data_IF_891886762884
#
_entry.id   IF_891886762884
#
_cell.length_a   1.000
_cell.length_b   1.000
_cell.length_c   1.000
_cell.angle_alpha   90.00
_cell.angle_beta   90.00
_cell.angle_gamma   90.00
#
_symmetry.space_group_name_H-M   'P 1'
#
loop_
_entity.id
_entity.type
_entity.pdbx_description
1 polymer ?
#
# COMPACT_ATOMS: atom_id res chain seq x y z
N UNK A 1 3.06 -5.19 20.41
CA UNK A 1 2.28 -4.34 21.28
C UNK A 1 1.83 -3.50 20.13
N UNK A 2 0.89 -3.03 19.63
CA UNK A 2 0.29 -2.95 18.36
C UNK A 2 -1.08 -2.16 18.09
N UNK A 3 -1.05 -1.49 17.49
CA UNK A 3 -1.91 -0.92 16.46
C UNK A 3 -2.32 -1.53 15.16
N UNK A 4 -3.36 -1.41 14.89
CA UNK A 4 -4.36 -1.99 13.30
C UNK A 4 -5.42 -2.04 13.16
N UNK A 5 -5.81 -2.08 11.94
CA UNK A 5 -6.90 -2.12 11.06
C UNK A 5 -6.96 -3.15 10.24
N UNK A 6 -8.13 -3.87 10.18
CA UNK A 6 -8.84 -4.72 9.04
C UNK A 6 -9.73 -4.38 8.63
N UNK A 7 -9.78 -4.28 7.20
CA UNK A 7 -11.14 -3.90 6.65
C UNK A 7 -11.58 -3.88 5.62
N UNK A 8 -12.95 -4.04 4.87
CA UNK A 8 -13.14 -4.19 3.52
C UNK A 8 -13.86 -3.01 2.67
N UNK A 9 -13.34 -2.44 1.62
CA UNK A 9 -14.04 -1.72 1.16
C UNK A 9 -15.42 -1.74 0.23
N UNK A 10 -16.63 -1.28 0.63
CA UNK A 10 -17.70 -1.45 0.17
C UNK A 10 -17.99 -1.47 -1.46
N UNK A 11 -17.30 -0.29 -2.04
CA UNK A 11 -17.46 0.15 -3.42
C UNK A 11 -16.44 -0.86 -4.42
N UNK A 12 -15.50 -1.49 -3.51
CA UNK A 12 -14.24 -2.04 -4.59
C UNK A 12 -14.41 -3.44 -4.40
N UNK A 13 -15.00 -3.32 -3.19
CA UNK A 13 -15.18 -5.28 -2.38
C UNK A 13 -13.68 -5.53 -1.97
N UNK A 14 -12.47 -4.36 -1.93
CA UNK A 14 -10.91 -4.54 -1.84
C UNK A 14 -11.14 -5.15 -0.21
N UNK A 15 -10.04 -6.30 -0.07
CA UNK A 15 -9.55 -6.12 1.79
C UNK A 15 -8.24 -5.88 2.22
N UNK A 16 -8.32 -5.12 3.05
CA UNK A 16 -6.71 -4.76 3.51
C UNK A 16 -6.24 -4.69 5.11
N UNK A 17 -5.47 -4.77 5.30
CA UNK A 17 -4.85 -4.86 7.23
C UNK A 17 -3.45 -3.98 6.65
N UNK A 18 -3.46 -3.02 7.74
CA UNK A 18 -2.51 -1.92 7.98
C UNK A 18 -2.11 -1.79 9.01
N UNK A 19 -1.32 -1.93 9.92
CA UNK A 19 -0.44 -1.87 11.00
C UNK A 19 0.77 -0.97 11.45
N UNK A 20 1.03 -0.65 12.64
CA UNK A 20 2.28 -0.13 13.56
C UNK A 20 2.61 -0.66 14.57
N UNK A 21 3.95 -1.11 14.94
CA UNK A 21 4.11 -1.70 16.22
C UNK A 21 5.77 -1.25 16.59
N UNK A 22 5.61 -1.02 17.98
CA UNK A 22 7.49 -1.43 18.42
C UNK A 22 7.94 -2.45 18.28
N UNK A 23 7.85 -2.94 17.12
CA UNK A 23 8.43 -4.45 16.56
C UNK A 23 9.06 -4.42 15.85
N UNK A 24 9.92 -5.12 15.63
CA UNK A 24 11.02 -5.63 14.45
C UNK A 24 10.49 -6.50 13.26
N UNK A 25 10.28 -5.98 12.03
CA UNK A 25 8.94 -6.91 11.18
C UNK A 25 8.19 -7.00 11.36
N UNK A 26 7.17 -6.07 11.57
CA UNK A 26 5.62 -6.68 11.64
C UNK A 26 5.03 -7.10 10.33
N UNK A 27 5.38 -7.01 9.55
CA UNK A 27 4.80 -7.39 8.40
C UNK A 27 4.91 -9.28 7.81
N UNK A 28 5.03 -9.53 8.47
CA UNK A 28 5.30 -11.39 8.51
C UNK A 28 4.21 -11.83 9.34
N UNK A 29 4.04 -10.87 10.65
CA UNK A 29 3.36 -11.25 11.46
C UNK A 29 1.85 -11.00 11.36
N UNK A 30 1.54 -9.82 11.52
CA UNK A 30 0.33 -9.40 12.16
C UNK A 30 -0.89 -9.32 10.60
N UNK A 31 -0.52 -8.87 9.46
CA UNK A 31 -1.38 -8.32 8.49
C UNK A 31 -1.50 -9.72 7.70
N UNK A 32 -2.40 -10.40 7.64
CA UNK A 32 -3.12 -11.35 6.36
C UNK A 32 -4.26 -11.00 5.82
N UNK A 33 -4.10 -11.04 4.32
CA UNK A 33 -5.30 -11.07 3.67
C UNK A 33 -5.59 -12.00 2.32
N UNK A 34 -6.62 -12.37 1.89
CA UNK A 34 -6.44 -13.32 0.19
C UNK A 34 -7.68 -12.98 -0.47
N UNK A 35 -7.61 -12.64 -1.78
CA UNK A 35 -8.30 -11.48 -2.57
C UNK A 35 -9.79 -12.73 -2.62
N UNK A 36 -10.62 -12.06 -2.62
CA UNK A 36 -12.20 -12.91 -2.59
C UNK A 36 -12.53 -13.36 -1.12
N UNK A 37 -11.51 -13.39 -0.31
CA UNK A 37 -11.79 -14.07 0.93
C UNK A 37 -12.27 -13.48 2.19
N UNK A 38 -11.42 -12.46 2.47
CA UNK A 38 -11.43 -11.64 3.67
C UNK A 38 -9.79 -11.48 4.26
N UNK A 39 -9.87 -10.58 5.34
CA UNK A 39 -8.77 -10.35 5.72
C UNK A 39 -8.82 -11.09 7.29
N UNK A 40 -7.28 -10.68 8.16
CA UNK A 40 -6.98 -10.62 9.40
C UNK A 40 -5.82 -10.32 10.08
N UNK A 41 -6.12 -9.78 11.10
CA UNK A 41 -5.03 -9.37 11.65
C UNK A 41 -5.01 -9.95 12.88
N UNK A 42 -3.52 -10.37 13.29
CA UNK A 42 -3.48 -10.96 14.66
C UNK A 42 -2.38 -10.79 15.43
N UNK A 43 -2.12 -10.19 16.74
CA UNK A 43 -1.13 -9.38 17.53
C UNK A 43 -1.34 -9.65 18.99
N UNK A 44 -0.65 -8.74 20.02
CA UNK A 44 -0.37 -8.80 21.34
C UNK A 44 0.83 -10.16 21.43
N UNK A 45 0.57 -11.24 21.98
CA UNK A 45 1.29 -11.77 22.23
C UNK A 45 0.66 -13.27 21.16
N UNK A 46 1.23 -12.61 19.77
CA UNK A 46 1.10 -12.85 18.21
C UNK A 46 0.88 -14.69 17.95
N UNK A 47 0.18 -15.50 17.94
CA UNK A 47 -0.16 -16.60 16.97
C UNK A 47 -0.13 -16.59 15.53
N UNK A 48 0.86 -16.53 15.03
CA UNK A 48 0.63 -16.93 13.79
C UNK A 48 -0.34 -17.64 12.94
N UNK A 49 -0.46 -18.53 13.48
CA UNK A 49 -1.54 -19.45 13.02
C UNK A 49 -2.67 -18.93 12.72
N UNK A 50 -3.21 -17.91 13.44
CA UNK A 50 -4.91 -17.31 13.57
C UNK A 50 -4.62 -16.36 12.12
N UNK A 51 -3.88 -16.26 11.33
CA UNK A 51 -3.55 -15.36 10.09
C UNK A 51 -4.15 -17.00 8.92
N UNK A 52 -3.42 -17.06 8.95
CA UNK A 52 -3.31 -18.92 8.03
C UNK A 52 -4.61 -19.55 8.11
N UNK A 53 -4.84 -19.86 9.34
CA UNK A 53 -6.01 -20.90 9.66
C UNK A 53 -7.21 -19.90 9.66
N UNK A 54 -7.29 -18.96 9.81
CA UNK A 54 -8.57 -17.57 9.94
C UNK A 54 -8.50 -17.85 8.71
N UNK A 55 -7.76 -17.37 7.39
CA UNK A 55 -8.21 -16.98 5.88
C UNK A 55 -8.74 -18.73 5.93
N UNK A 56 -8.30 -19.52 5.73
CA UNK A 56 -8.48 -21.22 5.77
C UNK A 56 -9.91 -21.34 5.60
N UNK A 57 -10.47 -20.73 7.12
CA UNK A 57 -11.76 -20.97 8.12
C UNK A 57 -12.75 -20.23 6.93
N UNK A 58 -12.51 -19.00 6.77
CA UNK A 58 -13.33 -17.93 5.75
C UNK A 58 -13.57 -17.96 4.08
N UNK A 59 -12.54 -19.01 3.36
CA UNK A 59 -12.41 -20.09 2.46
C UNK A 59 -12.84 -21.04 2.61
N UNK A 60 -13.29 -21.56 3.73
CA UNK A 60 -14.46 -22.54 3.69
C UNK A 60 -16.02 -22.92 4.16
N UNK A 61 -15.95 -21.21 3.78
CA UNK A 61 -17.30 -20.68 4.07
C UNK A 61 -17.43 -20.53 5.24
N UNK A 62 -16.70 -20.26 6.35
CA UNK A 62 -17.23 -19.77 8.21
C UNK A 62 -17.31 -18.38 7.59
N UNK A 63 -18.32 -17.74 8.50
CA UNK A 63 -18.57 -16.47 8.61
C UNK A 63 -16.95 -15.74 9.80
N UNK A 64 -16.96 -14.56 10.04
CA UNK A 64 -16.03 -13.67 10.32
C UNK A 64 -15.69 -14.21 11.73
N UNK A 65 -17.39 -14.73 12.35
CA UNK A 65 -17.32 -14.76 13.83
C UNK A 65 -17.14 -16.02 14.20
N UNK A 66 -17.32 -16.61 13.61
CA UNK A 66 -17.41 -18.31 13.43
C UNK A 66 -15.87 -18.77 12.95
N UNK A 67 -14.84 -18.50 12.49
CA UNK A 67 -13.74 -18.81 12.13
C UNK A 67 -13.33 -17.68 13.59
N UNK A 68 -13.26 -17.29 14.17
CA UNK A 68 -12.58 -16.01 15.39
C UNK A 68 -12.90 -17.33 16.27
N UNK A 69 -13.90 -17.57 16.76
CA UNK A 69 -14.79 -18.49 17.51
C UNK A 69 -13.95 -19.75 17.31
N UNK A 70 -13.87 -20.24 16.19
CA UNK A 70 -12.77 -21.65 16.30
C UNK A 70 -11.20 -21.43 16.76
N UNK A 71 -10.81 -20.40 16.45
CA UNK A 71 -9.09 -20.34 16.68
C UNK A 71 -9.09 -19.79 18.23
N UNK A 72 -9.80 -19.12 18.56
CA UNK A 72 -10.15 -18.95 20.32
C UNK A 72 -10.22 -20.07 21.00
N UNK A 73 -11.49 -20.57 20.63
CA UNK A 73 -11.67 -21.87 21.81
C UNK A 73 -10.92 -23.04 21.40
N UNK A 74 -9.83 -23.33 20.81
CA UNK A 74 -8.80 -24.23 20.42
C UNK A 74 -7.42 -23.77 20.98
N UNK A 75 -7.24 -22.49 21.90
CA UNK A 75 -5.77 -21.86 22.06
C UNK A 75 -6.52 -21.68 23.33
N UNK A 76 -5.33 -22.60 24.26
CA UNK A 76 -5.41 -22.29 25.78
C UNK A 76 -5.08 -20.97 26.12
N UNK A 77 -4.43 -20.10 25.44
CA UNK A 77 -3.77 -19.00 25.93
C UNK A 77 -4.58 -17.93 24.91
N UNK A 78 -5.73 -17.61 24.62
CA UNK A 78 -6.61 -17.08 24.34
C UNK A 78 -6.81 -15.63 24.83
N UNK A 79 -6.61 -15.53 25.99
CA UNK A 79 -6.74 -14.35 27.00
C UNK A 79 -6.01 -13.21 26.93
N UNK A 80 -3.79 -13.77 26.14
CA UNK A 80 -3.16 -13.28 25.66
C UNK A 80 -3.19 -12.37 24.78
N UNK A 81 -4.46 -12.94 22.82
CA UNK A 81 -4.13 -12.74 21.89
C UNK A 81 -5.27 -11.60 21.68
N UNK A 82 -4.78 -10.98 20.38
CA UNK A 82 -5.87 -10.19 20.13
C UNK A 82 -5.65 -9.83 18.26
N UNK A 83 -6.90 -10.26 18.01
CA UNK A 83 -7.10 -10.68 16.63
C UNK A 83 -8.30 -10.61 16.14
N UNK A 84 -8.44 -9.68 14.68
CA UNK A 84 -9.92 -9.49 14.12
C UNK A 84 -9.88 -10.28 13.19
N UNK A 85 -10.95 -10.02 12.20
CA UNK A 85 -10.86 -10.72 11.19
C UNK A 85 -12.50 -10.09 10.26
N UNK A 86 -11.94 -9.87 9.26
CA UNK A 86 -13.37 -9.28 7.95
C UNK A 86 -13.59 -10.65 7.17
N UNK A 87 -14.76 -10.81 7.41
CA UNK A 87 -15.07 -11.61 5.26
C UNK A 87 -15.59 -11.41 4.52
N UNK A 88 -15.47 -11.94 3.22
CA UNK A 88 -16.32 -11.97 2.16
C UNK A 88 -17.53 -10.85 2.15
N UNK A 89 -18.55 -11.05 2.99
CA UNK A 89 -19.60 -10.13 3.41
C UNK A 89 -19.59 -9.55 3.37
N UNK A 90 -18.43 -8.58 4.63
CA UNK A 90 -17.97 -7.67 5.00
C UNK A 90 -18.58 -7.86 6.72
N UNK A 91 -18.60 -8.87 7.19
CA UNK A 91 -18.88 -9.49 8.57
C UNK A 91 -17.56 -9.05 9.26
N UNK A 92 -17.44 -8.40 10.14
CA UNK A 92 -16.59 -8.49 11.39
C UNK A 92 -16.41 -8.79 12.86
N UNK A 93 -15.72 -9.47 13.03
CA UNK A 93 -15.33 -10.06 14.54
C UNK A 93 -13.82 -9.91 14.72
N UNK A 94 -14.36 -9.41 16.29
CA UNK A 94 -12.69 -9.06 17.24
C UNK A 94 -12.51 -9.75 18.46
N UNK A 95 -11.07 -10.07 18.74
CA UNK A 95 -10.79 -10.52 20.29
C UNK A 95 -9.81 -9.62 20.63
N UNK A 96 -10.23 -9.39 21.95
CA UNK A 96 -8.68 -8.42 22.81
C UNK A 96 -8.79 -9.60 24.04
N UNK A 97 -7.95 -10.52 24.23
CA UNK A 97 -8.23 -10.98 25.63
C UNK A 97 -8.05 -10.41 26.66
N UNK A 98 -8.47 -10.83 27.70
CA UNK A 98 -8.14 -10.04 29.29
C UNK A 98 -7.01 -9.89 29.83
N UNK A 99 -6.03 -10.59 29.04
CA UNK A 99 -4.75 -10.25 29.63
C UNK A 99 -3.87 -9.70 28.34
N UNK A 100 -4.52 -8.94 27.36
CA UNK A 100 -3.71 -8.32 26.63
C UNK A 100 -3.25 -7.21 27.05
N UNK A 101 -1.61 -6.83 27.24
CA UNK A 101 -1.08 -5.69 28.36
C UNK A 101 -2.06 -4.21 28.13
N UNK A 102 -2.61 -3.43 29.46
CA UNK A 102 -3.43 -3.07 29.27
C UNK A 102 -3.40 -1.44 28.60
N UNK A 103 -4.29 -0.49 28.30
CA UNK A 103 -4.92 -0.18 27.09
C UNK A 103 -4.99 -0.85 25.62
N UNK A 104 -5.98 -1.82 25.96
CA UNK A 104 -6.03 -2.77 25.03
C UNK A 104 -7.52 -2.97 24.56
N UNK A 105 -7.87 -2.57 23.41
CA UNK A 105 -9.39 -2.60 23.01
C UNK A 105 -9.70 -2.95 21.51
N UNK A 106 -10.64 -2.74 21.26
CA UNK A 106 -10.82 -2.40 19.48
C UNK A 106 -12.75 -2.23 19.69
N UNK A 107 -12.80 -1.45 18.41
CA UNK A 107 -13.75 -0.82 17.90
C UNK A 107 -14.04 -1.53 16.22
N UNK A 108 -15.50 -2.00 16.49
CA UNK A 108 -16.21 -2.71 15.35
C UNK A 108 -17.01 -1.60 14.66
N UNK A 109 -16.37 -1.68 12.84
CA UNK A 109 -17.24 -0.59 12.04
C UNK A 109 -17.85 -1.55 11.26
N UNK A 110 -18.48 -1.05 9.71
CA UNK A 110 -19.03 -1.77 9.13
C UNK A 110 -17.94 -1.96 8.34
N UNK A 111 -17.80 -3.47 8.03
CA UNK A 111 -16.65 -3.54 6.95
C UNK A 111 -15.39 -3.38 7.93
N UNK A 112 -15.09 -2.73 9.06
CA UNK A 112 -13.92 -2.98 9.34
C UNK A 112 -13.68 -3.22 11.21
N UNK A 113 -12.36 -3.58 11.24
CA UNK A 113 -12.05 -3.30 13.00
C UNK A 113 -10.56 -2.77 13.25
N UNK A 114 -10.25 -1.68 14.05
CA UNK A 114 -9.75 -1.24 14.86
C UNK A 114 -9.54 -1.75 16.16
N UNK A 115 -8.19 -2.05 16.25
CA UNK A 115 -7.77 -3.12 17.26
C UNK A 115 -6.13 -2.16 18.08
N UNK A 116 -5.75 -2.67 19.39
CA UNK A 116 -4.70 -2.00 20.10
C UNK A 116 -4.73 -2.60 20.91
N UNK A 117 -3.25 -3.20 21.28
CA UNK A 117 -2.70 -3.02 22.83
C UNK A 117 -1.46 -1.95 23.13
N UNK A 118 -1.64 -2.43 24.46
CA UNK A 118 -0.31 -1.58 25.21
C UNK A 118 -0.06 0.00 25.04
N UNK A 119 -1.29 0.83 24.50
CA UNK A 119 -1.35 2.08 23.77
C UNK A 119 -1.01 2.94 25.28
N UNK A 120 -0.79 4.03 24.92
CA UNK A 120 -0.73 5.42 25.44
C UNK A 120 -2.20 5.65 26.44
N UNK A 121 -2.76 5.22 25.87
CA UNK A 121 -4.37 5.94 26.11
C UNK A 121 -5.53 4.80 25.41
N UNK A 122 -6.35 4.61 26.32
CA UNK A 122 -7.49 3.51 25.84
C UNK A 122 -8.56 4.00 24.44
N UNK A 123 -8.23 5.42 23.94
CA UNK A 123 -9.16 6.21 23.07
C UNK A 123 -8.44 5.79 21.51
N UNK A 124 -7.64 4.91 21.52
CA UNK A 124 -6.38 5.10 20.69
C UNK A 124 -7.34 4.04 19.25
N UNK A 125 -8.07 2.88 19.49
CA UNK A 125 -9.26 2.52 18.39
C UNK A 125 -10.35 3.09 17.95
N UNK A 126 -10.93 4.18 19.09
CA UNK A 126 -11.84 5.10 18.98
C UNK A 126 -11.53 6.02 17.84
N UNK A 127 -10.22 6.71 18.35
CA UNK A 127 -9.30 7.65 16.98
C UNK A 127 -9.09 7.06 15.98
N UNK A 128 -8.89 6.10 15.27
CA UNK A 128 -8.42 5.28 14.50
C UNK A 128 -9.69 4.95 13.57
N UNK A 129 -10.98 4.31 14.49
CA UNK A 129 -12.05 4.22 13.27
C UNK A 129 -13.03 5.43 13.05
N UNK A 130 -12.47 6.30 13.97
CA UNK A 130 -13.20 8.06 13.51
C UNK A 130 -12.53 8.58 12.03
N UNK A 131 -10.94 8.45 12.12
CA UNK A 131 -10.36 8.63 11.04
C UNK A 131 -10.67 7.53 9.52
N UNK A 132 -10.93 6.34 9.79
CA UNK A 132 -11.23 6.17 8.89
C UNK A 132 -12.51 6.10 8.30
N UNK A 133 -13.43 6.46 9.22
CA UNK A 133 -15.09 7.05 8.61
C UNK A 133 -15.21 8.10 8.31
N UNK A 134 -14.50 8.95 8.65
CA UNK A 134 -14.37 10.48 8.43
C UNK A 134 -13.65 10.65 6.78
N UNK A 135 -12.82 10.02 6.27
CA UNK A 135 -11.50 10.07 5.68
C UNK A 135 -12.34 9.59 3.79
N UNK A 136 -12.74 10.67 3.00
CA UNK A 136 -13.05 10.18 1.52
C UNK A 136 -12.42 9.68 0.70
N UNK A 137 -11.78 8.68 1.01
CA UNK A 137 -10.40 8.09 -0.34
C UNK A 137 -10.50 6.73 -0.50
N UNK A 138 -9.83 6.10 -1.47
CA UNK A 138 -9.53 4.64 -1.16
C UNK A 138 -9.43 3.91 -0.36
N UNK A 139 -9.41 2.89 0.23
CA UNK A 139 -9.15 2.23 1.35
C UNK A 139 -7.99 2.31 1.99
N UNK A 140 -6.45 2.15 1.20
CA UNK A 140 -5.19 2.01 1.91
C UNK A 140 -5.42 3.77 2.27
N UNK A 141 -5.71 4.78 1.50
CA UNK A 141 -5.81 5.86 2.36
C UNK A 141 -6.42 6.07 3.07
N UNK A 142 -7.61 5.42 3.89
CA UNK A 142 -8.26 5.46 4.83
C UNK A 142 -7.88 4.89 5.96
N UNK A 143 -7.18 3.84 5.44
CA UNK A 143 -6.54 2.83 6.59
C UNK A 143 -4.99 3.60 7.18
N UNK A 144 -4.33 3.80 6.09
CA UNK A 144 -3.22 4.78 6.46
C UNK A 144 -3.62 6.49 7.30
N UNK A 145 -4.84 6.74 6.96
CA UNK A 145 -5.40 7.71 8.12
C UNK A 145 -6.08 7.00 9.34
N UNK A 146 -6.14 6.11 9.56
CA UNK A 146 -6.03 5.24 11.01
C UNK A 146 -5.07 5.18 11.67
N UNK A 147 -4.30 4.83 10.94
CA UNK A 147 -2.73 4.35 11.76
C UNK A 147 -2.07 6.10 12.29
N UNK A 148 -2.30 7.58 11.42
CA UNK A 148 -2.13 8.32 11.67
C UNK A 148 -2.29 8.53 13.17
N UNK A 149 -3.70 8.84 12.71
CA UNK A 149 -4.87 9.12 14.39
C UNK A 149 -4.04 8.32 15.36
N UNK A 150 -4.10 7.35 15.25
CA UNK A 150 -3.99 6.36 16.57
C UNK A 150 -2.14 7.15 17.21
N UNK A 151 -1.04 7.29 16.14
CA UNK A 151 0.17 7.78 16.98
C UNK A 151 -0.64 9.47 17.02
N UNK A 152 -1.48 10.03 16.68
CA UNK A 152 -1.55 11.32 17.24
C UNK A 152 -2.17 11.09 18.36
N UNK A 153 -2.92 10.37 18.68
CA UNK A 153 -3.20 10.31 19.93
C UNK A 153 -2.53 9.46 20.61
N UNK A 154 -1.23 8.66 20.73
CA UNK A 154 -0.24 8.71 21.56
C UNK A 154 0.58 7.12 21.35
N UNK A 155 -0.14 6.25 20.22
CA UNK A 155 0.56 5.36 19.67
C UNK A 155 0.82 4.18 20.84
N UNK A 156 1.29 3.63 20.62
CA UNK A 156 2.57 2.37 21.05
C UNK A 156 3.09 3.23 22.21
N UNK A 157 2.72 2.81 23.48
CA UNK A 157 3.74 3.39 24.75
C UNK A 157 5.15 3.35 24.84
N UNK A 158 5.97 1.77 24.09
CA UNK A 158 7.19 1.95 23.96
C UNK A 158 7.75 2.96 22.40
N UNK A 159 6.82 3.70 21.53
CA UNK A 159 6.99 4.02 20.47
C UNK A 159 6.82 3.56 19.28
N UNK A 160 7.56 3.74 18.69
CA UNK A 160 7.32 2.58 16.80
C UNK A 160 8.84 2.35 16.45
N UNK A 161 8.56 1.79 15.65
CA UNK A 161 10.01 0.71 14.77
C UNK A 161 9.56 0.75 13.48
N UNK A 162 8.16 -0.52 13.29
CA UNK A 162 7.69 -1.04 11.96
C UNK A 162 6.40 -0.46 11.50
N UNK A 163 5.83 -0.49 10.30
CA UNK A 163 4.36 -0.27 9.64
C UNK A 163 4.66 -1.38 8.19
N UNK A 164 3.51 -1.73 8.23
CA UNK A 164 3.16 -2.03 7.38
C UNK A 164 1.44 -2.28 6.75
N UNK A 165 1.19 -2.14 5.34
CA UNK A 165 -0.32 -2.56 4.92
C UNK A 165 -0.45 -3.39 3.77
N UNK A 166 -0.95 -4.08 3.73
CA UNK A 166 -1.29 -5.22 2.52
C UNK A 166 -2.62 -4.80 2.14
N UNK A 167 -2.98 -4.42 0.68
CA UNK A 167 -4.47 -4.60 0.23
C UNK A 167 -4.55 -5.51 -0.99
N UNK A 168 -5.82 -6.48 -0.91
CA UNK A 168 -5.93 -7.45 -2.10
C UNK A 168 -7.24 -6.86 -2.68
N UNK A 169 -6.86 -7.53 -4.04
CA UNK A 169 -8.45 -7.25 -4.88
C UNK A 169 -10.15 -8.19 -4.24
N UNK A 170 -11.22 -7.36 -4.43
CA UNK A 170 -12.19 -7.80 -4.12
C UNK A 170 -13.13 -9.77 -4.33
N UNK A 171 -12.19 -9.48 -5.90
CA UNK A 171 -12.67 -11.08 -6.37
C UNK A 171 -10.94 -11.65 -6.66
N UNK A 172 -10.83 -12.45 -5.94
CA UNK A 172 -9.56 -13.34 -6.52
C UNK A 172 -9.39 -14.14 -7.72
N UNK A 173 -8.82 -13.49 -8.57
CA UNK A 173 -8.24 -14.44 -9.96
C UNK A 173 -7.66 -15.84 -9.95
N UNK A 174 -7.78 -16.15 -8.92
CA UNK A 174 -6.72 -17.59 -8.91
C UNK A 174 -5.46 -17.49 -8.85
N UNK A 175 -5.01 -16.08 -9.20
CA UNK A 175 -3.33 -16.03 -9.51
C UNK A 175 -2.76 -14.96 -8.18
N UNK A 176 -2.60 -15.57 -7.25
CA UNK A 176 -2.44 -14.70 -5.62
C UNK A 176 -1.34 -13.77 -5.81
N UNK A 177 -0.41 -13.39 -7.32
CA UNK A 177 0.52 -12.80 -7.29
C UNK A 177 -0.03 -11.60 -8.24
N UNK A 178 -1.29 -11.30 -8.90
CA UNK A 178 -1.64 -10.63 -8.98
C UNK A 178 -2.80 -9.97 -7.98
N UNK A 179 -3.49 -10.62 -7.62
CA UNK A 179 -4.21 -10.16 -6.88
C UNK A 179 -4.08 -9.37 -5.41
N UNK A 180 -3.28 -9.38 -5.29
CA UNK A 180 -2.32 -8.33 -4.53
C UNK A 180 -1.71 -6.54 -5.10
N UNK A 181 -2.78 -5.99 -4.69
CA UNK A 181 -3.10 -4.66 -5.06
C UNK A 181 -1.50 -4.00 -4.50
N UNK A 182 -1.67 -4.06 -3.12
CA UNK A 182 -0.65 -3.01 -2.48
C UNK A 182 0.08 -4.17 -1.00
N UNK A 183 1.55 -4.22 -1.46
CA UNK A 183 2.60 -4.72 -0.07
C UNK A 183 3.25 -4.11 0.26
N UNK A 184 2.90 -3.19 1.05
CA UNK A 184 4.21 -2.10 1.50
C UNK A 184 4.29 -2.35 3.32
N UNK A 185 5.85 -2.30 3.02
CA UNK A 185 6.24 -2.99 4.33
C UNK A 185 7.98 -1.77 5.00
N UNK A 186 7.77 -1.11 6.29
CA UNK A 186 8.51 -0.85 6.79
C UNK A 186 9.41 -1.83 7.70
N UNK A 187 10.17 -2.05 7.52
CA UNK A 187 11.02 -2.90 8.52
C UNK A 187 11.33 -2.27 10.25
N UNK A 188 12.52 -1.45 9.50
CA UNK A 188 12.66 -1.09 10.83
C UNK A 188 12.93 0.52 10.32
N UNK A 189 12.38 1.60 11.38
CA UNK A 189 12.61 2.98 10.71
C UNK A 189 12.37 3.53 12.33
N UNK A 190 12.72 4.96 12.75
CA UNK A 190 12.58 6.08 13.63
C UNK A 190 11.14 6.49 13.43
N UNK A 191 10.82 6.69 12.53
CA UNK A 191 9.07 6.88 11.89
C UNK A 191 9.02 6.49 10.69
N UNK A 192 8.54 5.11 11.02
CA UNK A 192 8.05 4.29 10.12
C UNK A 192 6.73 5.00 9.31
N UNK A 193 5.22 5.70 10.36
CA UNK A 193 4.36 5.38 9.76
C UNK A 193 4.74 7.20 8.43
N UNK A 194 5.16 7.64 8.72
CA UNK A 194 5.84 8.71 7.38
C UNK A 194 6.74 8.12 5.96
N UNK A 195 7.47 7.37 6.24
CA UNK A 195 7.77 6.40 5.54
C UNK A 195 6.77 5.26 4.51
N UNK A 196 5.89 4.70 5.34
CA UNK A 196 4.95 3.97 4.80
C UNK A 196 3.96 4.89 3.73
N UNK A 197 3.70 5.95 4.29
CA UNK A 197 2.97 7.12 3.76
C UNK A 197 3.43 7.25 2.67
N UNK A 198 5.00 7.52 2.33
CA UNK A 198 6.13 8.18 1.32
C UNK A 198 6.04 6.85 0.36
N UNK A 199 5.71 5.62 1.01
CA UNK A 199 5.71 4.65 -0.11
C UNK A 199 4.50 4.49 -0.60
N UNK A 200 3.35 4.15 0.04
CA UNK A 200 2.01 4.11 -0.38
C UNK A 200 1.99 5.28 -1.57
N UNK A 201 2.14 6.34 -1.66
CA UNK A 201 2.07 7.59 -2.39
C UNK A 201 3.41 7.31 -3.45
N UNK A 202 3.90 6.40 -3.51
CA UNK A 202 4.64 6.26 -4.40
C UNK A 202 4.17 5.19 -5.50
N UNK A 203 3.51 4.16 -4.63
CA UNK A 203 2.96 2.75 -5.20
C UNK A 203 1.38 3.47 -5.78
N UNK A 204 0.80 4.24 -5.75
CA UNK A 204 -0.07 5.17 -6.30
C UNK A 204 0.15 5.22 -7.54
N UNK A 205 1.40 6.26 -7.61
CA UNK A 205 1.89 6.77 -8.88
C UNK A 205 2.29 5.83 -9.83
N UNK A 206 2.71 4.48 -8.97
CA UNK A 206 2.96 3.96 -10.03
C UNK A 206 1.65 2.87 -10.88
N UNK A 207 0.50 2.73 -9.82
CA UNK A 207 -0.37 2.27 -10.12
C UNK A 207 -1.33 3.12 -11.42
N UNK A 208 -1.18 4.72 -11.25
CA UNK A 208 -1.40 5.12 -12.51
C UNK A 208 -0.81 5.52 -13.26
N UNK A 209 0.33 5.00 -13.58
CA UNK A 209 1.57 4.74 -14.87
C UNK A 209 0.92 3.76 -15.21
N UNK A 210 0.79 2.53 -14.65
CA UNK A 210 0.89 0.80 -14.86
C UNK A 210 -0.46 1.25 -16.46
N UNK A 211 -0.82 2.00 -16.69
CA UNK A 211 -1.66 1.57 -17.99
C UNK A 211 -1.14 2.28 -18.90
N UNK A 212 -0.43 2.92 -18.92
CA UNK A 212 0.27 3.59 -19.65
C UNK A 212 1.12 3.17 -20.82
N UNK A 213 1.74 2.02 -20.54
CA UNK A 213 2.51 1.22 -21.32
C UNK A 213 1.17 0.36 -21.92
N UNK A 214 -0.10 0.12 -21.94
CA UNK A 214 -0.67 -0.36 -22.62
C UNK A 214 -1.83 0.56 -23.96
N UNK A 215 -1.65 1.38 -23.08
CA UNK A 215 -1.87 2.71 -24.02
C UNK A 215 -0.86 2.89 -25.31
N UNK A 216 0.23 3.25 -25.05
CA UNK A 216 1.54 3.26 -25.85
C UNK A 216 1.41 2.00 -27.07
N UNK A 217 1.35 0.76 -26.51
CA UNK A 217 0.76 -0.28 -27.53
C UNK A 217 0.06 -0.28 -28.33
N UNK A 218 -1.16 0.05 -28.21
CA UNK A 218 -2.65 0.58 -28.43
C UNK A 218 -2.43 1.70 -29.57
N UNK A 219 -1.24 2.89 -29.31
CA UNK A 219 -1.23 3.71 -29.92
C UNK A 219 -2.14 5.28 -29.70
N UNK A 220 -2.76 5.07 -28.22
CA UNK A 220 -2.85 5.98 -27.54
C UNK A 220 -1.97 6.88 -26.61
N UNK A 221 -1.13 7.26 -27.57
CA UNK A 221 0.20 8.14 -26.59
C UNK A 221 -0.20 9.27 -25.89
N UNK A 222 -1.58 10.01 -26.53
CA UNK A 222 -2.32 10.96 -25.73
C UNK A 222 -2.86 10.75 -24.23
N UNK A 223 -3.49 9.49 -24.58
CA UNK A 223 -4.08 9.07 -22.99
C UNK A 223 -2.86 8.49 -22.14
N UNK A 224 -1.41 7.87 -22.62
CA UNK A 224 -0.36 7.71 -22.33
C UNK A 224 0.39 8.88 -21.51
N UNK A 225 0.47 10.02 -22.28
CA UNK A 225 1.05 11.05 -21.58
C UNK A 225 0.22 11.63 -20.45
N UNK A 226 -0.79 11.85 -20.71
CA UNK A 226 -1.94 12.38 -19.84
C UNK A 226 -1.91 11.54 -18.09
N UNK A 227 -2.02 9.76 -18.40
CA UNK A 227 -1.86 9.28 -17.40
C UNK A 227 -0.37 9.36 -16.59
N UNK A 228 0.66 9.18 -17.60
CA UNK A 228 1.94 9.53 -16.43
C UNK A 228 2.21 10.76 -16.42
N UNK A 229 2.19 11.80 -16.70
CA UNK A 229 1.71 13.32 -16.31
C UNK A 229 1.02 13.53 -14.77
N UNK A 230 -0.39 12.62 -14.53
CA UNK A 230 -1.62 12.63 -13.51
C UNK A 230 0.26 11.52 -12.67
N UNK A 231 0.16 10.86 -12.94
CA UNK A 231 1.34 9.85 -11.77
C UNK A 231 2.41 10.40 -11.60
N UNK A 232 3.19 11.32 -12.04
CA UNK A 232 4.20 12.91 -12.11
C UNK A 232 3.54 13.86 -10.81
N UNK A 233 2.32 13.60 -10.90
CA UNK A 233 1.49 14.85 -9.88
C UNK A 233 1.39 14.15 -8.64
N UNK A 234 1.64 13.20 -8.50
CA UNK A 234 1.23 12.22 -7.59
C UNK A 234 2.87 12.48 -6.55
N UNK A 235 3.94 12.18 -7.54
CA UNK A 235 5.04 11.58 -7.03
C UNK A 235 5.77 12.57 -8.08
N UNK A 236 6.29 13.45 -7.55
CA UNK A 236 7.25 14.57 -8.68
C UNK A 236 8.58 14.43 -8.19
N UNK A 237 8.65 13.91 -7.20
CA UNK A 237 10.27 13.39 -7.10
C UNK A 237 11.04 11.91 -8.04
N UNK A 238 9.95 11.47 -8.38
CA UNK A 238 10.06 9.89 -9.19
C UNK A 238 10.82 10.22 -10.65
N UNK A 239 12.41 10.16 -10.70
CA UNK A 239 12.72 10.43 -12.15
C UNK A 239 12.87 9.54 -12.65
N UNK A 240 12.28 8.24 -12.88
CA UNK A 240 11.69 7.50 -13.66
C UNK A 240 10.38 7.56 -14.62
N UNK A 241 9.65 8.15 -13.66
CA UNK A 241 8.11 8.57 -14.18
C UNK A 241 8.71 9.61 -14.92
N UNK A 242 9.18 10.69 -14.29
CA UNK A 242 9.38 12.28 -15.68
C UNK A 242 10.70 11.15 -16.65
N UNK A 243 11.49 10.41 -16.75
CA UNK A 243 12.16 10.21 -17.42
C UNK A 243 11.43 9.31 -18.78
N UNK A 244 10.20 8.43 -18.50
CA UNK A 244 8.73 7.61 -18.88
C UNK A 244 8.45 8.89 -19.43
N UNK A 245 8.37 9.60 -19.16
CA UNK A 245 6.76 10.82 -19.77
C UNK A 245 7.50 11.46 -21.15
N UNK A 246 8.77 11.87 -20.42
CA UNK A 246 9.67 12.40 -21.38
C UNK A 246 10.00 11.30 -22.66
N UNK A 247 9.93 10.50 -22.84
CA UNK A 247 10.32 9.10 -23.55
C UNK A 247 9.06 9.51 -24.43
N UNK A 248 7.82 9.11 -23.83
CA UNK A 248 6.25 9.01 -24.54
C UNK A 248 5.99 10.54 -25.37
N UNK A 249 6.50 11.55 -24.35
CA UNK A 249 6.13 13.01 -24.98
C UNK A 249 7.19 12.93 -26.31
N UNK A 250 7.83 12.86 -26.66
CA UNK A 250 8.88 12.69 -27.73
C UNK A 250 8.73 11.77 -28.75
N UNK A 251 8.17 10.44 -28.71
CA UNK A 251 7.61 9.60 -29.72
C UNK A 251 6.74 10.10 -30.14
N UNK A 252 5.64 10.86 -29.27
CA UNK A 252 3.88 11.67 -29.54
C UNK A 252 4.69 12.76 -30.70
N UNK A 253 5.68 12.83 -30.94
CA UNK A 253 6.07 14.23 -31.17
C UNK A 253 6.51 15.25 -30.46
N UNK A 254 6.22 15.54 -29.23
CA UNK A 254 7.03 16.72 -28.71
C UNK A 254 8.47 16.18 -27.71
N UNK A 255 9.11 16.56 -28.45
CA UNK A 255 10.26 16.20 -28.83
C UNK A 255 10.73 17.43 -27.71
N UNK A 256 10.53 18.86 -27.78
CA UNK A 256 10.45 19.90 -27.19
C UNK A 256 10.41 19.75 -25.66
N UNK A 257 9.40 19.23 -25.19
CA UNK A 257 8.96 18.89 -24.05
C UNK A 257 9.22 17.83 -23.25
N UNK A 258 9.40 16.74 -24.35
CA UNK A 258 10.30 15.50 -23.72
C UNK A 258 11.38 15.93 -23.20
N UNK A 259 12.47 16.56 -24.36
CA UNK A 259 13.82 16.65 -23.37
C UNK A 259 13.72 17.39 -22.45
N UNK A 260 12.72 18.61 -22.25
CA UNK A 260 13.04 19.17 -21.10
C UNK A 260 13.17 17.90 -19.55
N UNK A 261 12.14 16.75 -20.09
CA UNK A 261 11.96 16.04 -18.69
C UNK A 261 13.23 15.00 -18.67
N UNK A 262 13.59 14.82 -19.73
CA UNK A 262 14.41 13.80 -19.86
C UNK A 262 16.28 14.37 -19.53
N UNK A 263 16.68 15.74 -19.78
CA UNK A 263 17.30 16.73 -19.12
C UNK A 263 17.44 16.32 -17.62
N UNK A 264 16.27 16.80 -17.18
CA UNK A 264 16.00 16.74 -15.79
C UNK A 264 16.59 15.10 -14.83
N UNK A 265 15.96 14.31 -15.43
CA UNK A 265 16.64 13.09 -15.39
C UNK A 265 18.03 12.58 -15.66
N UNK A 266 18.85 13.25 -16.58
CA UNK A 266 20.34 12.76 -16.90
C UNK A 266 20.67 14.01 -15.81
N UNK A 267 20.71 14.92 -15.16
CA UNK A 267 20.78 16.00 -14.58
C UNK A 267 21.01 15.11 -13.10
N UNK A 268 20.25 14.52 -12.51
CA UNK A 268 20.16 13.89 -11.48
C UNK A 268 21.01 12.81 -11.20
N UNK A 269 20.97 11.94 -11.94
CA UNK A 269 21.88 10.56 -12.43
C UNK A 269 22.18 10.72 -14.25
N UNK A 270 23.44 11.24 -14.33
CA UNK A 270 23.88 10.74 -15.83
C UNK A 270 24.06 9.46 -16.43
N UNK A 271 23.46 8.12 -16.07
CA UNK A 271 23.36 6.86 -16.73
C UNK A 271 21.43 7.02 -17.42
N UNK A 272 20.94 8.14 -16.93
CA UNK A 272 19.89 8.37 -18.03
C UNK A 272 19.97 7.95 -19.54
N UNK A 273 21.40 9.11 -19.40
CA UNK A 273 21.39 9.19 -21.30
C UNK A 273 21.85 7.73 -21.70
N UNK A 274 22.40 7.13 -21.04
CA UNK A 274 23.26 5.49 -21.37
C UNK A 274 21.83 4.68 -21.27
N UNK A 275 20.97 4.74 -20.81
CA UNK A 275 19.28 4.32 -20.88
C UNK A 275 18.79 4.45 -22.18
N UNK A 276 18.63 5.74 -22.30
CA UNK A 276 18.28 6.16 -23.62
C UNK A 276 18.64 5.85 -24.79
N UNK A 277 19.71 5.35 -24.80
CA UNK A 277 20.59 5.12 -25.97
C UNK A 277 20.43 3.34 -26.09
N UNK A 278 20.00 2.36 -25.07
CA UNK A 278 20.02 0.95 -24.73
C UNK A 278 18.85 0.88 -25.19
N UNK A 279 17.31 1.87 -24.75
CA UNK A 279 16.32 1.31 -25.30
C UNK A 279 15.58 1.25 -27.17
N UNK A 280 17.07 2.17 -27.74
CA UNK A 280 16.72 1.72 -29.32
C UNK A 280 17.67 0.30 -28.98
N UNK A 281 18.27 -0.19 -29.00
CA UNK A 281 19.13 -1.81 -28.75
C UNK A 281 18.05 -3.00 -28.34
N UNK A 282 17.12 -2.60 -27.83
CA UNK A 282 15.67 -3.63 -27.60
C UNK A 282 14.64 -3.00 -28.25
N UNK A 283 14.44 -2.44 -29.47
CA UNK A 283 13.43 -1.62 -29.86
C UNK A 283 12.00 -1.13 -29.40
N UNK A 284 12.79 -0.87 -27.77
CA UNK A 284 11.46 0.05 -26.75
C UNK A 284 11.19 1.70 -27.37
N UNK A 285 12.46 1.88 -28.30
CA UNK A 285 12.56 3.59 -28.67
C UNK A 285 13.63 3.69 -29.80
N UNK A 286 12.61 4.17 -31.01
CA UNK A 286 12.91 4.65 -31.84
C UNK A 286 14.54 5.23 -32.16
N UNK A 287 15.85 4.53 -32.76
CA UNK A 287 16.86 5.72 -33.03
C UNK A 287 16.63 6.92 -33.58
N UNK A 288 15.66 7.35 -34.78
CA UNK A 288 15.38 8.90 -34.78
C UNK A 288 14.89 9.69 -33.69
N UNK A 289 13.95 9.31 -32.92
CA UNK A 289 13.25 9.81 -31.90
C UNK A 289 14.76 10.07 -30.61
N UNK A 290 15.75 9.00 -30.72
CA UNK A 290 16.83 9.71 -29.33
C UNK A 290 17.53 10.79 -30.36
N UNK A 291 18.12 10.44 -31.56
CA UNK A 291 18.43 11.22 -32.36
C UNK A 291 18.14 12.96 -31.72
N UNK A 292 16.93 12.91 -32.27
CA UNK A 292 16.22 14.28 -31.83
C UNK A 292 16.21 14.86 -30.68
N UNK A 293 16.02 13.91 -29.86
CA UNK A 293 16.44 14.10 -28.18
C UNK A 293 17.64 14.78 -27.78
N UNK A 294 18.56 13.98 -28.20
CA UNK A 294 19.95 14.39 -28.23
C UNK A 294 20.60 15.47 -28.90
N UNK A 295 19.95 15.98 -30.15
CA UNK A 295 20.25 17.61 -30.59
C UNK A 295 20.02 18.13 -30.00
N UNK A 296 18.51 18.18 -28.83
CA UNK A 296 17.60 19.51 -28.53
C UNK A 296 18.74 18.98 -27.01
N UNK A 297 19.21 18.07 -26.23
CA UNK A 297 19.74 17.92 -24.91
C UNK A 297 21.01 18.64 -25.28
N UNK A 298 22.14 18.78 -26.52
CA UNK A 298 23.32 19.34 -27.06
C UNK A 298 23.23 20.83 -27.28
N UNK A 299 21.37 21.42 -27.41
CA UNK A 299 21.39 22.77 -27.66
C UNK A 299 21.30 23.48 -26.81
N UNK A 300 20.44 22.69 -25.48
CA UNK A 300 20.19 23.14 -24.21
C UNK A 300 21.75 23.68 -23.68
N UNK A 301 22.68 22.65 -23.36
CA UNK A 301 24.31 22.85 -22.51
C UNK A 301 24.89 23.86 -23.15
N UNK A 302 24.70 24.36 -24.63
CA UNK A 302 25.59 25.21 -25.31
C UNK A 302 25.02 26.53 -24.57
N UNK A 303 23.59 26.75 -24.09
CA UNK A 303 22.82 28.10 -23.77
C UNK A 303 23.64 28.48 -22.00
N UNK A 304 24.13 27.28 -21.49
CA UNK A 304 24.47 27.85 -19.93
C UNK A 304 26.53 27.85 -19.95
#
# INVERSE_FOLDING_TARGET
MTYSIVARDKKTGEFGVAVQSHYFQVSPAVPWALAGVGAVATQSHVNLSYGSLGLELLQAGYTAEQALKALTSGDPRAEVRQCAIVDAAGKVAAHTGSKCIPAAGHTLGDGFSCQANLMEKDTVWEAMADAFTTTDAPLAERMMAALEAAEAEGGDLRGKQSAAMVVVAGVGTGRPWNDRIIDLRVEDAAEPLPELRRLLRIKRAYMTAGDADHLEETGDLAGAIAQLQQALSIAPEMIELRFMTGCTMAVAGDVDGGSVLIAEAIRKNGRWRDMLHRLVTVDLLRADVVSAIEARLAAVSQRI
#
